data_IF_692551874602
#
_entry.id   IF_692551874602
#
_cell.length_a   1.000
_cell.length_b   1.000
_cell.length_c   1.000
_cell.angle_alpha   90.00
_cell.angle_beta   90.00
_cell.angle_gamma   90.00
#
_symmetry.space_group_name_H-M   'P 1'
#
loop_
_entity.id
_entity.type
_entity.pdbx_description
1 polymer ?
#
# COMPACT_ATOMS: atom_id res chain seq x y z
N UNK A 1 -12.51 -15.78 19.20
CA UNK A 1 -11.15 -15.42 18.89
C UNK A 1 -10.72 -14.86 17.64
N UNK A 2 -10.63 -15.93 16.91
CA UNK A 2 -9.93 -15.50 15.12
C UNK A 2 -11.85 -15.43 14.39
N UNK A 3 -12.69 -15.39 15.16
CA UNK A 3 -13.74 -15.03 13.70
C UNK A 3 -13.62 -14.05 12.96
N UNK A 4 -13.27 -12.60 13.81
CA UNK A 4 -13.64 -11.57 13.29
C UNK A 4 -12.37 -11.58 12.74
N UNK A 5 -10.92 -12.00 12.90
CA UNK A 5 -10.08 -11.85 12.10
C UNK A 5 -10.08 -13.02 11.10
N UNK A 6 -10.74 -14.36 11.00
CA UNK A 6 -10.46 -15.07 10.25
C UNK A 6 -11.11 -14.34 8.66
N UNK A 7 -12.39 -13.73 8.71
CA UNK A 7 -12.92 -13.10 8.03
C UNK A 7 -12.31 -11.97 6.71
N UNK A 8 -11.02 -11.41 7.91
CA UNK A 8 -10.29 -10.19 7.41
C UNK A 8 -8.72 -11.37 6.48
N UNK A 9 -8.80 -12.60 7.51
CA UNK A 9 -7.57 -13.56 6.74
C UNK A 9 -8.00 -14.43 5.32
N UNK A 10 -9.70 -14.54 5.19
CA UNK A 10 -9.75 -14.64 4.02
C UNK A 10 -9.99 -13.71 2.51
N UNK A 11 -10.12 -12.36 3.19
CA UNK A 11 -9.70 -11.47 2.02
C UNK A 11 -9.06 -11.88 0.99
N UNK A 12 -8.95 -11.88 -0.30
CA UNK A 12 -8.26 -11.97 -1.06
C UNK A 12 -7.16 -11.12 -1.43
N UNK A 13 -6.33 -10.71 -0.76
CA UNK A 13 -5.01 -9.79 -0.75
C UNK A 13 -3.88 -10.69 -1.44
N UNK A 14 -3.45 -9.29 -2.59
CA UNK A 14 -2.68 -10.08 -3.41
C UNK A 14 -1.73 -8.62 -3.40
N UNK A 15 -0.38 -8.97 -3.44
CA UNK A 15 0.79 -8.12 -3.97
C UNK A 15 0.59 -7.18 -5.08
N UNK A 16 0.81 -6.10 -5.23
CA UNK A 16 0.48 -4.69 -6.04
C UNK A 16 -0.72 -4.30 -6.07
N UNK A 17 -2.07 -4.90 -5.61
CA UNK A 17 -3.21 -4.21 -5.22
C UNK A 17 -3.17 -2.67 -4.48
N UNK A 18 -4.14 -2.22 -5.36
CA UNK A 18 -4.27 -0.68 -4.22
C UNK A 18 -5.66 -1.17 -3.36
N UNK A 19 -5.52 -0.47 -2.09
CA UNK A 19 -6.88 -1.47 -1.25
C UNK A 19 -6.93 0.06 -0.41
N UNK A 20 -8.17 0.61 0.07
CA UNK A 20 -8.38 1.80 0.86
C UNK A 20 -8.18 0.69 2.28
N UNK A 21 -7.42 1.99 3.07
CA UNK A 21 -6.87 1.81 4.45
C UNK A 21 -7.18 2.42 5.22
N UNK A 22 -7.52 1.84 6.57
CA UNK A 22 -7.61 3.14 7.89
C UNK A 22 -6.00 2.92 8.66
N UNK A 23 -5.85 4.56 8.51
CA UNK A 23 -4.29 4.68 9.05
C UNK A 23 -4.50 5.41 10.40
N UNK A 24 -5.20 5.68 10.77
CA UNK A 24 -5.84 6.57 12.32
C UNK A 24 -5.25 5.52 13.01
N UNK A 25 -5.09 6.33 14.38
CA UNK A 25 -4.67 7.59 14.50
C UNK A 25 -2.96 7.68 13.84
N UNK A 26 -2.80 8.88 13.76
CA UNK A 26 -1.67 9.30 13.06
C UNK A 26 -0.84 9.57 13.98
N UNK A 27 0.41 9.18 14.28
CA UNK A 27 1.66 9.10 14.85
C UNK A 27 2.90 9.58 14.64
N UNK A 28 2.89 11.48 14.83
CA UNK A 28 4.21 11.56 14.24
C UNK A 28 4.20 12.22 12.85
N UNK A 29 5.06 11.87 12.44
CA UNK A 29 5.22 12.09 10.19
C UNK A 29 4.71 11.17 9.70
N UNK A 30 4.05 10.65 10.37
CA UNK A 30 3.27 8.85 9.93
C UNK A 30 1.93 9.56 9.20
N UNK A 31 2.21 8.96 7.87
CA UNK A 31 0.69 8.99 7.11
C UNK A 31 -0.44 8.36 8.13
N UNK A 32 -1.75 9.34 8.46
CA UNK A 32 -2.69 8.75 8.89
C UNK A 32 -4.11 9.18 7.93
N UNK A 33 -5.18 9.45 8.58
CA UNK A 33 -6.48 9.19 7.64
C UNK A 33 -6.65 7.83 6.91
N UNK A 34 -8.42 7.78 6.28
CA UNK A 34 -8.54 6.69 5.34
C UNK A 34 -7.94 7.57 4.18
N UNK A 35 -7.30 6.76 3.31
CA UNK A 35 -6.39 6.29 2.18
C UNK A 35 -5.94 5.30 1.22
N UNK A 36 -5.76 5.52 -0.24
CA UNK A 36 -5.26 4.41 -0.92
C UNK A 36 -3.98 3.59 0.05
N UNK A 37 -4.06 2.59 0.02
CA UNK A 37 -2.52 2.25 0.25
C UNK A 37 -1.89 0.82 -0.95
N UNK A 38 -0.37 0.79 -1.13
CA UNK A 38 -0.15 -0.43 -2.12
C UNK A 38 0.11 -1.38 -1.15
N UNK A 39 -0.45 -2.83 -1.25
CA UNK A 39 0.33 -3.74 -0.57
C UNK A 39 1.33 -4.55 -1.62
N UNK A 40 2.80 -4.33 -0.77
CA UNK A 40 3.61 -4.51 -1.00
C UNK A 40 4.22 -6.40 -0.27
N UNK A 41 3.48 -6.46 0.35
CA UNK A 41 4.04 -7.61 0.71
C UNK A 41 3.99 -8.85 -0.16
N UNK A 42 4.73 -10.00 0.63
CA UNK A 42 4.66 -10.89 -0.58
C UNK A 42 3.69 -11.94 -0.89
N UNK A 43 3.16 -12.59 -2.14
CA UNK A 43 1.99 -13.86 -1.85
C UNK A 43 2.45 -14.64 -1.15
N UNK A 44 3.67 -14.82 -0.86
CA UNK A 44 3.76 -16.11 0.09
C UNK A 44 2.97 -15.51 1.46
N UNK A 45 2.94 -14.83 2.26
CA UNK A 45 2.23 -14.58 3.54
C UNK A 45 0.81 -13.92 3.15
N UNK A 46 0.42 -13.30 2.01
CA UNK A 46 -1.23 -12.91 1.87
C UNK A 46 -1.65 -13.96 1.62
N UNK A 47 -1.30 -15.65 1.57
CA UNK A 47 -1.87 -16.78 1.23
C UNK A 47 -2.19 -17.32 2.46
N UNK A 48 -1.53 -17.01 3.79
CA UNK A 48 -1.61 -17.47 4.82
C UNK A 48 -2.62 -16.52 5.71
N UNK A 49 -2.63 -17.19 6.58
CA UNK A 49 -4.09 -16.15 8.07
C UNK A 49 -2.70 -15.29 8.31
N UNK A 50 -1.94 -14.72 7.83
CA UNK A 50 -1.23 -13.57 8.58
C UNK A 50 -2.02 -12.80 9.39
N UNK A 51 -1.91 -11.75 10.28
CA UNK A 51 -2.39 -10.95 10.90
C UNK A 51 -2.19 -9.35 10.50
N UNK A 52 -0.93 -8.98 9.62
CA UNK A 52 -0.49 -7.99 9.58
C UNK A 52 -0.18 -7.92 7.70
N UNK A 53 -0.28 -6.65 7.40
CA UNK A 53 -0.05 -6.62 5.74
C UNK A 53 1.39 -5.43 5.34
N UNK A 54 2.02 -5.80 4.67
CA UNK A 54 3.19 -4.47 4.26
C UNK A 54 2.64 -3.76 3.07
N UNK A 55 2.57 -2.61 3.46
CA UNK A 55 1.94 -1.55 2.29
C UNK A 55 3.06 -0.20 2.25
N UNK A 56 2.75 0.41 1.29
CA UNK A 56 3.07 1.56 0.97
C UNK A 56 1.93 2.50 0.77
N UNK A 57 1.92 3.54 2.08
CA UNK A 57 0.87 4.56 1.46
C UNK A 57 0.97 5.64 0.32
N UNK A 58 -0.32 5.99 -0.13
CA UNK A 58 -0.57 6.74 -1.22
C UNK A 58 -1.63 7.83 -0.59
N UNK A 59 -0.65 9.21 -1.13
CA UNK A 59 -1.39 10.27 -1.16
C UNK A 59 -1.64 11.26 -2.20
N UNK A 60 -2.79 11.60 -2.31
CA UNK A 60 -3.02 12.79 -3.21
C UNK A 60 -2.69 14.09 -3.45
N UNK A 61 -1.82 14.38 -2.33
CA UNK A 61 -0.80 15.58 -2.45
C UNK A 61 0.66 15.12 -2.92
N UNK A 62 0.53 15.36 -4.31
CA UNK A 62 1.72 15.10 -5.06
C UNK A 62 2.57 16.13 -4.82
N UNK A 63 3.75 15.93 -5.06
CA UNK A 63 5.04 16.74 -5.00
C UNK A 63 6.13 16.09 -5.92
N UNK A 64 6.89 17.12 -6.18
CA UNK A 64 7.52 17.12 -7.42
C UNK A 64 9.13 17.04 -6.51
N UNK A 65 10.07 16.29 -7.41
CA UNK A 65 11.25 16.29 -6.78
C UNK A 65 11.63 15.18 -5.65
N UNK A 66 10.90 14.50 -5.57
CA UNK A 66 11.17 13.40 -4.49
C UNK A 66 11.93 12.06 -4.92
N UNK A 67 12.70 12.17 -6.05
CA UNK A 67 13.25 11.13 -6.97
C UNK A 67 13.20 9.63 -6.47
N UNK A 68 13.66 8.89 -5.46
CA UNK A 68 13.10 7.38 -5.17
C UNK A 68 12.15 7.73 -4.56
N UNK A 69 11.69 8.71 -3.43
CA UNK A 69 11.13 8.29 -2.70
C UNK A 69 9.68 8.32 -2.91
N UNK A 70 9.47 8.65 -3.97
CA UNK A 70 7.97 8.54 -4.35
C UNK A 70 7.68 7.71 -5.81
N UNK A 71 6.67 7.22 -6.20
CA UNK A 71 6.38 6.67 -7.86
C UNK A 71 5.09 7.94 -7.57
N UNK A 72 5.02 8.57 -8.76
CA UNK A 72 4.14 9.45 -9.33
C UNK A 72 2.92 8.51 -10.09
N UNK A 73 1.26 8.74 -9.98
CA UNK A 73 0.52 7.48 -10.72
C UNK A 73 -0.58 8.80 -10.95
N UNK A 74 -0.34 8.76 -12.29
CA UNK A 74 -1.89 9.58 -13.01
C UNK A 74 -3.11 8.61 -12.70
N UNK A 75 -4.23 10.14 -12.58
CA UNK A 75 -5.56 9.40 -12.46
C UNK A 75 -5.79 8.75 -13.54
N UNK A 76 -6.70 7.57 -13.21
CA UNK A 76 -7.11 6.40 -14.04
C UNK A 76 -6.26 5.28 -13.61
N UNK A 77 -4.95 5.70 -13.17
CA UNK A 77 -4.21 4.53 -12.86
C UNK A 77 -4.81 3.21 -11.79
N UNK A 78 -5.02 2.13 -12.01
CA UNK A 78 -5.39 1.33 -11.16
C UNK A 78 -6.57 1.96 -10.37
N UNK A 79 -7.85 2.19 -11.30
CA UNK A 79 -8.93 3.24 -10.59
C UNK A 79 -8.85 4.09 -9.80
N UNK A 80 -7.70 4.77 -9.37
CA UNK A 80 -7.77 5.82 -8.82
C UNK A 80 -8.03 6.95 -9.44
N UNK A 81 -8.82 8.03 -8.97
CA UNK A 81 -10.05 8.81 -9.22
C UNK A 81 -9.38 10.17 -9.47
N UNK A 82 -7.86 10.31 -9.30
CA UNK A 82 -6.72 11.85 -9.18
C UNK A 82 -5.64 11.44 -9.21
N UNK A 83 -4.69 12.19 -9.49
CA UNK A 83 -3.13 12.06 -9.25
C UNK A 83 -2.86 12.03 -7.79
N UNK A 84 -1.79 10.77 -7.90
CA UNK A 84 -1.07 10.38 -6.28
C UNK A 84 0.03 9.95 -6.50
N UNK A 85 0.71 9.89 -5.05
CA UNK A 85 2.31 9.51 -5.27
C UNK A 85 2.12 7.99 -3.87
N UNK A 86 3.13 7.09 -4.19
CA UNK A 86 2.65 6.41 -3.65
C UNK A 86 4.16 7.09 -2.79
N UNK A 87 4.10 6.72 -1.43
CA UNK A 87 5.35 7.30 -0.52
C UNK A 87 5.77 6.12 -0.24
N UNK A 88 7.20 5.45 -0.76
CA UNK A 88 7.58 4.16 -0.62
C UNK A 88 8.74 4.00 0.70
N UNK A 89 8.99 5.67 1.06
CA UNK A 89 9.84 5.86 2.13
C UNK A 89 9.04 5.62 3.62
N UNK A 90 7.58 5.40 3.50
CA UNK A 90 6.84 5.23 4.63
C UNK A 90 5.95 3.60 4.72
N UNK A 91 7.36 2.67 4.11
CA UNK A 91 6.31 1.52 4.03
C UNK A 91 6.49 0.84 5.35
N UNK A 92 5.43 0.08 5.75
CA UNK A 92 5.22 -0.83 7.15
C UNK A 92 4.17 -1.47 7.35
N UNK A 93 3.94 -1.97 8.38
CA UNK A 93 2.87 -3.22 8.31
C UNK A 93 2.24 -2.29 9.19
N UNK A 94 0.35 -2.96 8.61
CA UNK A 94 -0.52 -2.58 8.91
C UNK A 94 -1.21 -4.16 9.76
N UNK A 95 -2.38 -3.67 10.72
CA UNK A 95 -3.24 -5.08 11.07
C UNK A 95 -4.16 -4.67 9.92
N UNK A 96 -4.53 -6.02 9.57
CA UNK A 96 -5.57 -6.60 8.59
C UNK A 96 -6.72 -5.75 8.44
N UNK A 97 -7.10 -5.53 9.82
CA UNK A 97 -8.32 -4.77 10.19
C UNK A 97 -8.69 -3.67 9.72
N UNK A 98 -7.35 -2.91 9.41
CA UNK A 98 -7.31 -1.75 8.71
C UNK A 98 -8.03 -1.36 7.12
N UNK A 99 -7.26 -2.19 6.41
CA UNK A 99 -7.86 -2.73 5.65
C UNK A 99 -9.10 -3.01 5.41
N UNK A 100 -10.07 -2.35 4.25
CA UNK A 100 -11.18 -2.17 3.79
C UNK A 100 -12.00 -2.39 2.68
N UNK A 101 -11.27 -2.38 1.41
CA UNK A 101 -12.14 -2.87 -0.04
C UNK A 101 -10.63 -2.35 -0.97
N UNK A 102 -10.80 -3.37 -1.66
CA UNK A 102 -10.01 -2.95 -2.97
C UNK A 102 -10.49 -2.43 -3.63
N UNK A 103 -9.42 -1.47 -4.69
CA UNK A 103 -9.70 -0.68 -5.35
C UNK A 103 -9.34 -0.81 -6.97
N UNK A 104 -8.10 -1.69 -6.91
CA UNK A 104 -7.62 -2.09 -8.29
C UNK A 104 -6.05 -2.55 -8.17
N UNK A 105 -5.44 -2.85 -9.28
CA UNK A 105 -4.06 -3.55 -9.54
C UNK A 105 -2.95 -2.72 -10.19
N UNK A 106 -2.13 -2.36 -9.72
CA UNK A 106 -0.69 -1.70 -10.50
C UNK A 106 -0.23 -2.33 -11.91
N UNK A 107 -0.31 -1.76 -12.85
CA UNK A 107 0.85 -1.89 -14.47
C UNK A 107 1.75 -2.65 -13.67
N UNK A 108 2.54 -3.71 -14.45
CA UNK A 108 3.73 -4.14 -14.46
C UNK A 108 5.19 -3.18 -14.17
N UNK A 109 4.83 -1.44 -15.66
CA UNK A 109 5.85 -1.27 -15.23
C UNK A 109 5.58 0.49 -13.65
N UNK A 110 4.82 0.32 -13.28
CA UNK A 110 4.89 0.66 -11.85
C UNK A 110 5.21 -0.31 -10.98
N UNK A 111 5.13 -1.37 -11.05
CA UNK A 111 5.32 -2.34 -10.25
C UNK A 111 6.72 -2.66 -10.34
N UNK A 112 7.51 -2.63 -11.42
CA UNK A 112 8.96 -2.78 -11.94
C UNK A 112 9.88 -1.50 -11.16
N UNK A 113 9.10 -0.41 -10.58
CA UNK A 113 9.80 1.09 -10.73
C UNK A 113 9.42 0.92 -9.09
N UNK A 114 8.93 0.52 -8.51
CA UNK A 114 8.27 0.21 -6.98
C UNK A 114 9.55 -1.21 -6.30
N UNK A 115 9.51 -1.91 -6.77
CA UNK A 115 10.82 -3.22 -6.80
C UNK A 115 12.35 -2.44 -6.83
N UNK A 116 13.01 -1.58 -7.39
CA UNK A 116 14.11 -0.66 -7.99
C UNK A 116 13.98 0.44 -6.65
N UNK A 117 13.18 1.49 -6.57
CA UNK A 117 12.91 2.07 -5.67
C UNK A 117 13.15 1.47 -4.02
N UNK A 118 12.52 0.35 -4.20
CA UNK A 118 12.33 -0.29 -2.53
C UNK A 118 13.72 -0.58 -2.29
N UNK A 119 14.72 -1.44 -3.14
CA UNK A 119 15.78 -1.98 -3.21
C UNK A 119 16.69 -0.58 -2.44
N UNK A 120 16.80 0.20 -3.40
CA UNK A 120 17.72 1.44 -3.50
C UNK A 120 17.34 1.83 -1.64
N UNK A 121 16.17 2.59 -1.01
CA UNK A 121 15.51 3.00 -0.06
C UNK A 121 15.90 1.62 1.12
N UNK A 122 15.99 0.55 0.73
CA UNK A 122 16.21 -0.37 1.73
C UNK A 122 17.78 -0.91 1.70
N UNK A 123 18.75 -0.56 0.71
CA UNK A 123 20.38 -0.83 0.64
C UNK A 123 19.63 -2.35 0.39
N UNK A 124 19.41 -3.22 -0.24
CA UNK A 124 18.76 -4.53 -0.54
C UNK A 124 19.83 -5.00 -1.76
#
# INVERSE_FOLDING_TARGET
>A
MFSGNLKKQIMSIKQYEIWIADLNPRIGTEPGKTRPVVIVQTDLLNKIPHPSTIICPVTTNVKENTEILRIHLKKGTARLNQDCDIMLDQIRAIDNRRLIKKIGTLPNDVIDRIKENIEIILDL
#
